data_IF_210994472078
#
_entry.id   IF_210994472078
#
_cell.length_a   1.000
_cell.length_b   1.000
_cell.length_c   1.000
_cell.angle_alpha   90.00
_cell.angle_beta   90.00
_cell.angle_gamma   90.00
#
_symmetry.space_group_name_H-M   'P 1'
#
loop_
_entity.id
_entity.type
_entity.pdbx_description
1 polymer ?
#
# COMPACT_ATOMS: atom_id res chain seq x y z
N UNK A 1 -5.34 -12.56 -6.25
CA UNK A 1 -4.41 -12.53 -5.05
C UNK A 1 -5.79 -12.67 -4.22
N UNK A 2 -5.56 -13.08 -2.99
CA UNK A 2 -6.31 -13.43 -1.79
C UNK A 2 -6.51 -12.31 -1.10
N UNK A 3 -7.75 -11.68 -0.83
CA UNK A 3 -8.52 -10.54 -0.22
C UNK A 3 -8.05 -10.39 0.88
N UNK A 4 -7.04 -9.36 1.37
CA UNK A 4 -6.66 -9.03 2.64
C UNK A 4 -5.05 -9.34 2.67
N UNK A 5 -4.52 -10.01 1.46
CA UNK A 5 -3.03 -10.12 1.40
C UNK A 5 -1.81 -9.04 0.49
N UNK A 6 -1.05 -8.74 1.30
CA UNK A 6 -0.19 -7.59 0.52
C UNK A 6 0.45 -8.33 -1.16
N UNK A 7 0.83 -7.51 -1.87
CA UNK A 7 1.99 -7.35 -2.95
C UNK A 7 3.36 -7.68 -2.35
N UNK A 8 3.97 -8.95 -3.20
CA UNK A 8 5.46 -9.32 -2.51
C UNK A 8 6.41 -7.77 -2.64
N UNK A 9 7.13 -7.29 -2.64
CA UNK A 9 7.99 -6.33 -2.61
C UNK A 9 8.96 -6.13 -2.11
N UNK A 10 10.43 -6.00 -2.90
CA UNK A 10 11.48 -6.39 -2.75
C UNK A 10 12.92 -5.93 -3.52
N UNK A 11 13.70 -5.53 -3.25
CA UNK A 11 15.28 -5.41 -3.90
C UNK A 11 16.60 -5.75 -3.11
N UNK A 12 17.47 -5.81 -4.21
CA UNK A 12 18.69 -5.82 -4.09
C UNK A 12 19.67 -4.59 -4.33
N UNK A 13 20.30 -4.02 -3.63
CA UNK A 13 21.12 -3.46 -3.71
C UNK A 13 22.45 -3.27 -3.32
N UNK A 14 23.64 -3.01 -4.19
CA UNK A 14 25.08 -3.11 -4.14
C UNK A 14 25.87 -2.02 -4.02
N UNK A 15 27.11 -1.85 -3.39
CA UNK A 15 27.91 -0.46 -3.37
C UNK A 15 27.56 0.79 -2.88
N UNK A 16 26.92 0.76 -1.59
CA UNK A 16 26.05 2.14 -0.55
C UNK A 16 27.59 1.89 -0.38
N UNK A 17 27.97 3.25 0.25
CA UNK A 17 28.94 3.82 0.64
C UNK A 17 28.73 3.96 1.93
N UNK A 18 28.89 3.29 3.40
CA UNK A 18 28.26 3.54 4.70
C UNK A 18 28.73 4.97 4.94
N UNK A 19 30.39 4.98 5.12
CA UNK A 19 30.74 6.41 5.77
C UNK A 19 30.24 7.27 4.85
N UNK A 20 29.65 7.65 4.33
CA UNK A 20 28.55 8.68 4.07
C UNK A 20 27.73 9.02 4.02
N UNK A 21 26.74 7.85 4.77
CA UNK A 21 25.77 8.06 5.22
C UNK A 21 25.59 7.74 7.03
N UNK A 22 26.64 7.82 7.27
CA UNK A 22 26.84 8.19 9.11
C UNK A 22 27.06 9.61 9.20
N UNK A 23 26.46 9.68 10.65
CA UNK A 23 27.29 10.80 11.17
C UNK A 23 27.32 10.81 12.88
N UNK A 24 27.77 11.76 13.57
CA UNK A 24 28.45 11.81 15.26
C UNK A 24 27.09 12.20 15.37
N UNK A 25 26.48 13.14 14.83
CA UNK A 25 24.79 13.33 15.71
C UNK A 25 24.18 13.51 14.73
N UNK A 26 22.79 13.38 15.73
CA UNK A 26 21.15 13.18 14.72
C UNK A 26 21.32 13.83 14.36
N UNK A 27 21.50 15.54 14.37
CA UNK A 27 20.92 16.58 13.40
C UNK A 27 22.05 16.16 11.83
N UNK A 28 23.09 15.53 12.00
CA UNK A 28 23.99 15.32 10.85
C UNK A 28 23.75 14.45 10.40
N UNK A 29 22.79 13.54 10.57
CA UNK A 29 22.32 11.82 10.27
C UNK A 29 21.00 12.15 9.55
N UNK A 30 20.10 13.16 9.51
CA UNK A 30 19.08 13.30 8.88
C UNK A 30 18.80 13.85 7.51
N UNK A 31 19.98 14.35 7.22
CA UNK A 31 20.14 14.75 5.45
C UNK A 31 21.15 13.28 4.90
N UNK A 32 21.46 12.39 5.63
CA UNK A 32 22.63 11.16 5.62
C UNK A 32 21.25 9.82 5.40
N UNK A 33 20.39 9.98 4.66
CA UNK A 33 19.34 8.76 5.00
C UNK A 33 19.83 7.89 3.58
N UNK A 34 19.50 6.88 3.47
CA UNK A 34 19.53 6.08 2.69
C UNK A 34 18.26 5.79 1.80
N UNK A 35 17.85 5.99 0.52
CA UNK A 35 16.52 6.05 -0.38
C UNK A 35 16.66 4.89 -1.15
N UNK A 36 16.06 3.85 -0.91
CA UNK A 36 15.57 2.73 -2.07
C UNK A 36 14.34 2.51 -2.37
N UNK A 37 14.40 2.58 -3.29
CA UNK A 37 12.88 2.55 -3.94
C UNK A 37 12.59 1.09 -4.15
N UNK A 38 11.46 0.64 -3.72
CA UNK A 38 11.41 -0.65 -3.78
C UNK A 38 10.16 -0.69 -4.76
N UNK A 39 10.75 -2.13 -5.40
CA UNK A 39 9.76 -3.00 -6.65
C UNK A 39 8.76 -4.30 -6.38
N UNK A 40 7.80 -4.18 -6.68
CA UNK A 40 6.88 -5.32 -6.43
C UNK A 40 7.59 -6.69 -7.10
N UNK A 41 7.41 -7.62 -7.15
CA UNK A 41 7.82 -9.39 -8.20
C UNK A 41 6.59 -9.83 -8.83
N UNK A 42 6.01 -8.66 -8.97
CA UNK A 42 4.47 -8.77 -9.88
C UNK A 42 4.20 -7.65 -11.00
N UNK A 43 3.42 -8.05 -11.65
CA UNK A 43 3.34 -6.72 -13.09
C UNK A 43 1.27 -7.01 -12.66
N UNK A 44 0.60 -5.92 -13.31
CA UNK A 44 -0.75 -5.80 -13.42
C UNK A 44 -0.97 -6.52 -14.82
N UNK A 45 -2.06 -6.79 -15.25
CA UNK A 45 -2.97 -7.17 -16.83
C UNK A 45 -4.20 -6.29 -16.74
N UNK A 46 -4.36 -4.98 -17.28
CA UNK A 46 -5.75 -4.75 -17.77
C UNK A 46 -6.22 -5.05 -18.69
N UNK A 47 -7.69 -5.33 -19.29
CA UNK A 47 -8.06 -5.27 -20.24
C UNK A 47 -9.29 -4.32 -20.35
N UNK A 48 -8.89 -3.38 -21.61
CA UNK A 48 -10.04 -2.19 -21.61
C UNK A 48 -10.67 -2.67 -22.70
N UNK A 49 -12.33 -2.32 -22.77
CA UNK A 49 -13.26 -2.37 -23.87
C UNK A 49 -13.84 -0.98 -24.21
N UNK A 50 -13.99 -0.58 -25.54
CA UNK A 50 -14.40 0.93 -25.91
C UNK A 50 -15.22 0.69 -27.15
N UNK A 51 -16.30 1.34 -27.17
CA UNK A 51 -17.25 1.23 -28.94
C UNK A 51 -17.49 2.69 -29.06
N UNK A 52 -17.67 2.80 -30.58
CA UNK A 52 -17.83 4.00 -31.26
C UNK A 52 -19.08 4.41 -30.57
N UNK A 53 -19.69 5.67 -30.40
CA UNK A 53 -20.81 6.11 -30.32
C UNK A 53 -21.58 6.41 -31.83
N UNK A 54 -23.08 6.62 -31.86
CA UNK A 54 -23.90 7.04 -32.73
C UNK A 54 -24.46 5.95 -33.58
N UNK A 55 -25.77 6.25 -33.68
CA UNK A 55 -26.57 5.25 -34.67
C UNK A 55 -25.60 4.36 -36.16
N UNK A 56 -24.45 5.35 -36.37
CA UNK A 56 -24.07 4.57 -37.91
C UNK A 56 -23.49 4.01 -37.68
N UNK A 57 -22.35 4.06 -36.07
CA UNK A 57 -21.36 2.84 -35.77
C UNK A 57 -22.16 1.59 -35.66
N UNK A 58 -22.95 1.34 -35.55
CA UNK A 58 -24.10 0.18 -35.46
C UNK A 58 -23.30 -0.82 -34.39
N UNK A 59 -22.77 -0.54 -33.45
CA UNK A 59 -21.93 -0.91 -31.91
C UNK A 59 -22.98 -1.47 -31.04
N UNK A 60 -24.07 -1.34 -31.05
CA UNK A 60 -25.03 -1.55 -29.72
C UNK A 60 -25.09 -3.33 -29.62
N UNK A 61 -24.85 -4.19 -30.23
CA UNK A 61 -24.69 -5.68 -30.34
C UNK A 61 -23.20 -6.18 -29.87
N UNK A 62 -22.18 -5.32 -30.11
CA UNK A 62 -20.68 -6.26 -29.68
C UNK A 62 -20.55 -6.01 -28.55
N UNK A 63 -20.30 -7.61 -28.07
CA UNK A 63 -19.62 -7.88 -26.93
C UNK A 63 -18.62 -8.54 -27.16
N UNK A 64 -17.71 -8.96 -25.96
CA UNK A 64 -16.50 -10.06 -25.76
C UNK A 64 -17.09 -10.87 -25.03
N UNK A 65 -16.89 -12.28 -26.01
CA UNK A 65 -17.61 -13.50 -25.30
C UNK A 65 -16.57 -14.04 -24.26
N UNK A 66 -15.68 -13.90 -24.42
CA UNK A 66 -14.25 -14.54 -23.56
C UNK A 66 -12.63 -14.14 -23.76
N UNK A 67 -11.88 -14.27 -22.99
CA UNK A 67 -10.77 -13.91 -23.21
C UNK A 67 -9.91 -15.03 -22.64
N UNK A 68 -8.53 -15.30 -23.22
CA UNK A 68 -8.10 -16.66 -22.95
C UNK A 68 -6.32 -16.35 -23.35
N UNK A 69 -5.71 -15.78 -21.93
CA UNK A 69 -4.24 -15.92 -21.89
C UNK A 69 -3.25 -17.69 -22.04
N UNK A 70 -2.63 -17.47 -22.76
CA UNK A 70 -1.94 -18.68 -23.45
C UNK A 70 -0.99 -19.53 -22.09
N UNK A 71 -1.46 -20.71 -22.36
CA UNK A 71 -0.52 -21.02 -20.97
C UNK A 71 0.74 -21.41 -21.39
N UNK A 72 1.76 -21.89 -20.49
CA UNK A 72 3.15 -21.98 -20.07
C UNK A 72 3.70 -20.61 -20.38
N UNK A 73 2.97 -19.04 -19.87
CA UNK A 73 3.07 -17.76 -19.95
C UNK A 73 3.41 -17.86 -18.58
N UNK A 74 3.14 -17.92 -17.75
CA UNK A 74 3.29 -17.60 -16.15
C UNK A 74 4.06 -18.72 -15.53
N UNK A 75 4.80 -18.37 -14.84
CA UNK A 75 5.83 -19.31 -14.31
C UNK A 75 5.24 -19.64 -12.99
N UNK A 76 5.14 -21.15 -12.41
CA UNK A 76 4.65 -21.75 -11.07
C UNK A 76 5.06 -20.95 -9.99
N UNK A 77 6.70 -20.62 -10.01
CA UNK A 77 6.54 -19.74 -8.53
C UNK A 77 7.59 -18.26 -9.25
N UNK A 78 7.99 -17.91 -8.09
CA UNK A 78 8.96 -16.47 -8.89
C UNK A 78 9.66 -15.76 -7.63
N UNK A 79 11.04 -15.75 -8.01
CA UNK A 79 12.24 -14.79 -7.28
C UNK A 79 11.65 -13.80 -6.44
N UNK A 80 11.29 -13.57 -5.46
CA UNK A 80 11.24 -12.76 -4.76
C UNK A 80 12.12 -11.33 -5.12
N UNK A 81 13.36 -11.24 -4.89
CA UNK A 81 14.20 -10.88 -4.91
C UNK A 81 14.64 -10.75 -6.28
N UNK A 82 14.52 -8.83 -7.30
CA UNK A 82 15.58 -9.07 -8.54
C UNK A 82 16.70 -9.21 -8.58
N UNK A 83 17.63 -9.03 -9.92
CA UNK A 83 18.74 -8.73 -9.52
C UNK A 83 19.78 -7.64 -8.72
N UNK A 84 20.61 -7.73 -7.93
CA UNK A 84 21.09 -6.48 -7.40
C UNK A 84 21.86 -5.32 -8.84
N UNK A 85 21.53 -4.45 -8.34
CA UNK A 85 21.11 -2.98 -8.56
C UNK A 85 22.55 -2.06 -7.60
N UNK A 86 23.30 -1.85 -8.34
CA UNK A 86 24.26 -0.42 -7.55
C UNK A 86 23.32 0.75 -7.03
N UNK A 87 23.53 1.24 -6.20
CA UNK A 87 22.71 2.34 -5.57
C UNK A 87 23.43 3.16 -6.16
N UNK A 88 22.43 4.21 -6.35
CA UNK A 88 21.96 5.39 -7.18
C UNK A 88 21.25 6.31 -5.87
N UNK A 89 21.62 7.44 -5.08
CA UNK A 89 20.95 8.39 -4.65
C UNK A 89 19.83 8.80 -5.17
N UNK A 90 20.06 9.49 -6.18
CA UNK A 90 19.03 10.34 -7.37
C UNK A 90 18.40 9.13 -7.89
N UNK A 91 18.68 8.04 -8.08
CA UNK A 91 18.34 7.04 -8.98
C UNK A 91 17.26 5.67 -8.72
N UNK A 92 16.45 6.19 -10.04
CA UNK A 92 15.22 4.77 -9.84
C UNK A 92 16.01 3.72 -10.72
N UNK A 93 16.47 2.95 -10.42
CA UNK A 93 17.10 1.93 -11.43
C UNK A 93 15.89 1.02 -11.92
N UNK A 94 15.80 1.10 -13.01
CA UNK A 94 14.33 0.64 -13.40
C UNK A 94 14.17 -0.78 -13.93
N UNK A 95 15.33 -1.38 -14.47
CA UNK A 95 15.12 -2.57 -14.73
C UNK A 95 15.85 -3.91 -13.83
N UNK A 96 14.47 -4.01 -13.34
CA UNK A 96 15.15 -5.09 -12.44
C UNK A 96 14.28 -6.45 -12.68
N UNK A 97 14.42 -6.93 -14.07
CA UNK A 97 14.50 -8.41 -14.21
C UNK A 97 15.51 -8.91 -13.92
N UNK A 98 14.87 -10.25 -13.08
CA UNK A 98 15.84 -11.40 -12.66
C UNK A 98 16.90 -11.79 -14.04
N UNK A 99 17.69 -11.66 -14.24
CA UNK A 99 18.20 -13.04 -15.01
C UNK A 99 18.16 -14.37 -14.96
N UNK A 100 17.62 -14.72 -13.55
CA UNK A 100 18.11 -15.94 -13.02
C UNK A 100 16.82 -16.91 -13.47
N UNK A 101 15.54 -16.01 -14.54
CA UNK A 101 14.71 -16.80 -15.01
C UNK A 101 15.27 -17.45 -16.36
N UNK A 102 16.24 -16.98 -17.02
CA UNK A 102 17.12 -17.76 -18.17
C UNK A 102 17.41 -18.93 -18.06
N UNK A 103 17.89 -19.79 -16.96
CA UNK A 103 18.02 -20.82 -16.56
C UNK A 103 16.84 -21.92 -16.72
N UNK A 104 17.45 -22.87 -17.37
CA UNK A 104 16.47 -24.56 -18.12
C UNK A 104 15.41 -24.84 -16.92
N UNK A 105 15.54 -24.32 -15.61
CA UNK A 105 14.64 -25.02 -14.38
C UNK A 105 13.64 -24.08 -14.29
N UNK A 106 13.40 -23.02 -15.14
CA UNK A 106 12.05 -22.32 -14.70
C UNK A 106 10.33 -22.84 -14.95
N UNK A 107 9.82 -23.64 -14.40
CA UNK A 107 8.56 -24.49 -15.08
C UNK A 107 7.31 -23.61 -14.43
N UNK A 108 6.81 -23.38 -15.91
CA UNK A 108 5.55 -22.79 -16.20
C UNK A 108 3.89 -23.42 -15.80
N UNK A 109 3.24 -22.75 -15.37
CA UNK A 109 1.86 -23.47 -15.68
C UNK A 109 1.31 -23.48 -16.96
N UNK A 110 1.33 -24.75 -17.39
CA UNK A 110 0.72 -25.66 -18.51
C UNK A 110 -0.73 -24.82 -18.86
N UNK A 111 -1.59 -24.19 -18.01
CA UNK A 111 -3.15 -23.96 -18.51
C UNK A 111 -3.23 -22.81 -19.04
N UNK A 112 -4.24 -22.57 -19.59
CA UNK A 112 -4.57 -21.20 -20.55
C UNK A 112 -5.14 -20.76 -19.36
N UNK A 113 -5.07 -19.71 -18.90
CA UNK A 113 -5.93 -18.64 -18.01
C UNK A 113 -7.30 -18.11 -18.72
N UNK A 114 -8.07 -18.49 -18.50
CA UNK A 114 -9.49 -17.90 -19.01
C UNK A 114 -10.57 -17.15 -18.16
N UNK A 115 -10.34 -16.08 -18.61
CA UNK A 115 -11.17 -14.65 -18.07
C UNK A 115 -12.73 -14.80 -18.45
N UNK A 116 -13.14 -13.37 -17.97
CA UNK A 116 -14.76 -13.23 -18.57
C UNK A 116 -14.72 -12.97 -19.46
N UNK A 117 -15.69 -12.56 -20.29
CA UNK A 117 -16.41 -11.83 -21.44
C UNK A 117 -17.22 -10.47 -20.75
N UNK A 118 -17.25 -10.05 -21.78
CA UNK A 118 -17.51 -8.00 -21.62
C UNK A 118 -19.15 -7.95 -22.40
N UNK A 119 -20.45 -7.74 -21.30
CA UNK A 119 -21.19 -7.41 -22.11
C UNK A 119 -21.45 -6.15 -22.49
N UNK A 120 -22.47 -5.93 -23.62
CA UNK A 120 -22.25 -4.55 -24.50
C UNK A 120 -22.68 -3.37 -23.62
N UNK A 121 -23.29 -3.49 -22.58
CA UNK A 121 -23.65 -2.79 -21.38
C UNK A 121 -22.60 -2.11 -20.43
N UNK A 122 -21.78 -3.10 -20.66
CA UNK A 122 -20.40 -2.85 -20.05
C UNK A 122 -19.18 -2.34 -20.77
N UNK A 123 -19.38 -2.36 -21.97
CA UNK A 123 -18.37 -1.72 -22.75
C UNK A 123 -19.01 -0.23 -23.05
N UNK A 124 -18.01 0.05 -22.59
CA UNK A 124 -18.57 2.00 -22.67
C UNK A 124 -18.50 2.25 -23.91
N UNK A 125 -19.18 3.22 -24.47
CA UNK A 125 -19.35 4.10 -25.55
C UNK A 125 -18.84 5.41 -25.89
N UNK A 126 -17.74 5.69 -26.36
CA UNK A 126 -17.36 6.78 -26.73
C UNK A 126 -17.29 7.41 -28.53
N UNK A 127 -17.19 8.64 -28.53
CA UNK A 127 -17.41 9.26 -29.82
C UNK A 127 -15.94 8.83 -30.60
N UNK A 128 -14.76 8.71 -30.03
CA UNK A 128 -13.54 8.34 -30.59
C UNK A 128 -12.79 7.86 -29.91
N UNK A 129 -13.14 6.18 -30.38
CA UNK A 129 -12.16 5.36 -28.98
C UNK A 129 -10.83 5.39 -29.58
N UNK A 130 -10.40 5.61 -30.80
CA UNK A 130 -9.12 5.47 -31.63
C UNK A 130 -8.04 6.75 -30.41
N UNK A 131 -8.45 7.75 -29.68
CA UNK A 131 -7.70 8.88 -28.82
C UNK A 131 -7.32 7.88 -27.77
N UNK A 132 -8.04 6.81 -26.97
CA UNK A 132 -7.66 5.94 -26.19
C UNK A 132 -6.23 4.92 -27.08
N UNK A 133 -5.73 4.94 -27.82
CA UNK A 133 -4.67 4.39 -28.14
C UNK A 133 -3.76 5.26 -27.39
N UNK A 134 -2.40 4.05 -26.74
CA UNK A 134 -1.45 4.52 -25.99
C UNK A 134 -0.52 5.29 -26.89
N UNK A 135 -0.50 6.89 -26.16
CA UNK A 135 0.61 7.51 -27.14
C UNK A 135 2.01 7.65 -26.15
N UNK A 136 2.31 9.16 -26.56
CA UNK A 136 3.92 9.00 -25.45
C UNK A 136 3.51 9.33 -23.86
N UNK A 137 2.76 9.19 -23.38
CA UNK A 137 2.05 9.62 -22.08
C UNK A 137 2.91 8.76 -20.77
N UNK A 138 2.75 9.02 -19.62
CA UNK A 138 3.15 8.23 -18.65
C UNK A 138 1.63 6.79 -18.41
N UNK A 139 2.20 5.58 -17.24
CA UNK A 139 1.30 4.90 -17.26
C UNK A 139 0.01 5.09 -16.73
N UNK A 140 0.48 6.13 -15.71
CA UNK A 140 -0.90 6.93 -14.86
C UNK A 140 -1.75 7.85 -15.64
N UNK A 141 -1.15 8.96 -16.46
CA UNK A 141 -1.73 9.63 -17.31
C UNK A 141 -2.79 8.79 -18.55
N UNK A 142 -1.98 7.47 -19.26
CA UNK A 142 -2.90 6.32 -19.64
C UNK A 142 -3.94 5.53 -19.11
N UNK A 143 -3.88 4.75 -17.48
CA UNK A 143 -4.75 4.75 -17.07
C UNK A 143 -6.09 6.01 -16.89
N UNK A 144 -5.95 7.00 -16.17
CA UNK A 144 -6.52 8.14 -15.94
C UNK A 144 -7.54 8.41 -17.42
N UNK A 145 -6.65 8.74 -18.32
CA UNK A 145 -7.54 8.81 -19.13
C UNK A 145 -8.84 7.56 -19.80
N UNK A 146 -8.74 6.66 -19.39
CA UNK A 146 -9.84 5.24 -19.33
C UNK A 146 -10.80 5.78 -18.14
N UNK A 147 -10.15 6.42 -16.93
CA UNK A 147 -11.20 6.42 -15.61
C UNK A 147 -11.90 7.82 -16.04
N UNK A 148 -11.46 8.70 -16.22
CA UNK A 148 -12.34 10.03 -16.84
C UNK A 148 -13.17 9.65 -17.84
N UNK A 149 -13.03 8.85 -19.00
CA UNK A 149 -14.07 8.05 -19.93
C UNK A 149 -15.11 7.29 -19.39
N UNK A 150 -14.87 6.56 -18.22
CA UNK A 150 -15.56 6.19 -17.39
C UNK A 150 -15.25 4.62 -18.20
N UNK A 151 -14.38 4.04 -19.12
CA UNK A 151 -14.09 3.16 -19.96
C UNK A 151 -13.09 2.44 -18.11
N UNK A 152 -13.62 1.31 -17.72
CA UNK A 152 -13.27 0.51 -17.15
C UNK A 152 -12.61 -0.65 -17.34
N UNK A 153 -11.62 -1.11 -15.91
CA UNK A 153 -10.99 -2.13 -16.50
C UNK A 153 -11.43 -3.84 -16.06
N UNK A 154 -11.88 -4.50 -17.17
CA UNK A 154 -12.74 -5.66 -16.71
C UNK A 154 -12.03 -6.87 -15.79
N UNK A 155 -10.85 -7.49 -16.53
CA UNK A 155 -10.37 -8.21 -16.12
C UNK A 155 -9.01 -7.84 -15.85
N UNK A 156 -8.77 -7.08 -14.66
CA UNK A 156 -7.28 -6.94 -13.27
C UNK A 156 -7.07 -8.06 -13.04
N UNK A 157 -6.00 -8.79 -13.66
CA UNK A 157 -4.89 -9.84 -13.15
C UNK A 157 -3.70 -9.44 -12.76
N UNK A 158 -3.14 -10.20 -11.36
CA UNK A 158 -1.84 -9.72 -10.51
C UNK A 158 -0.80 -11.15 -11.04
N UNK A 159 0.46 -10.60 -12.25
CA UNK A 159 1.23 -11.50 -12.97
C UNK A 159 2.20 -11.64 -12.24
N UNK A 160 2.62 -12.61 -12.39
CA UNK A 160 3.74 -13.43 -12.01
C UNK A 160 5.16 -12.85 -12.92
N UNK A 161 6.01 -12.02 -12.32
CA UNK A 161 7.16 -11.96 -13.10
C UNK A 161 7.31 -13.11 -14.43
N UNK A 162 7.47 -12.83 -15.74
CA UNK A 162 7.72 -13.86 -16.32
C UNK A 162 8.58 -13.46 -17.70
N UNK A 163 10.05 -14.43 -17.78
CA UNK A 163 10.55 -13.52 -19.45
C UNK A 163 10.08 -14.45 -20.81
N UNK A 164 8.96 -14.99 -20.28
CA UNK A 164 8.41 -15.07 -21.94
C UNK A 164 6.90 -14.05 -22.19
N UNK A 165 6.77 -13.88 -23.82
CA UNK A 165 5.66 -12.83 -24.23
C UNK A 165 4.42 -13.60 -23.51
N UNK A 166 3.75 -12.29 -23.16
CA UNK A 166 2.50 -13.11 -22.98
C UNK A 166 1.58 -12.55 -24.29
N UNK A 167 0.85 -13.92 -24.46
CA UNK A 167 0.19 -13.95 -25.62
C UNK A 167 -0.91 -14.33 -25.32
N UNK A 168 -2.48 -14.17 -26.32
CA UNK A 168 -3.54 -14.60 -25.79
C UNK A 168 -4.45 -14.40 -27.27
N UNK A 169 -5.82 -14.69 -26.62
CA UNK A 169 -6.82 -14.41 -27.72
C UNK A 169 -8.36 -13.90 -27.09
N UNK A 170 -8.71 -13.13 -27.75
CA UNK A 170 -9.92 -11.97 -27.17
C UNK A 170 -11.19 -12.44 -28.24
N UNK A 171 -12.08 -13.14 -27.82
CA UNK A 171 -13.10 -13.70 -28.24
C UNK A 171 -14.25 -12.69 -28.59
N UNK A 172 -15.21 -12.10 -29.51
CA UNK A 172 -15.52 -11.16 -29.45
C UNK A 172 -16.46 -11.64 -30.32
N UNK A 173 -18.28 -10.97 -30.49
CA UNK A 173 -19.57 -11.27 -30.99
C UNK A 173 -19.63 -9.73 -31.64
N UNK A 174 -20.18 -9.51 -32.81
CA UNK A 174 -20.49 -8.25 -33.79
C UNK A 174 -22.01 -7.87 -33.80
N UNK A 175 -23.02 -9.62 -32.95
CA UNK A 175 -23.74 -9.25 -33.39
C UNK A 175 -24.80 -9.86 -31.92
N UNK A 176 -24.59 -9.64 -30.94
CA UNK A 176 -25.27 -10.12 -29.99
C UNK A 176 -24.76 -11.58 -29.24
N UNK A 177 -23.93 -12.15 -29.99
CA UNK A 177 -23.62 -13.71 -29.37
C UNK A 177 -23.94 -14.57 -30.62
N UNK A 178 -24.09 -14.41 -31.40
CA UNK A 178 -24.53 -15.07 -32.81
C UNK A 178 -23.50 -15.98 -33.55
N UNK A 179 -22.54 -14.75 -33.70
CA UNK A 179 -21.41 -15.23 -34.41
C UNK A 179 -20.17 -14.91 -33.55
N UNK A 180 -19.10 -15.45 -33.28
CA UNK A 180 -18.12 -15.66 -33.03
C UNK A 180 -16.75 -15.18 -33.91
N UNK A 181 -16.33 -14.14 -33.27
CA UNK A 181 -14.73 -13.72 -34.04
C UNK A 181 -13.74 -13.66 -33.50
N UNK A 182 -12.65 -13.42 -33.70
CA UNK A 182 -11.49 -13.43 -32.57
C UNK A 182 -10.39 -12.56 -33.07
N UNK A 183 -9.76 -12.05 -32.42
CA UNK A 183 -8.57 -11.28 -32.29
C UNK A 183 -7.34 -11.44 -31.34
N UNK A 184 -6.10 -11.65 -32.10
CA UNK A 184 -4.99 -11.81 -30.87
C UNK A 184 -4.57 -10.58 -30.23
N UNK A 185 -3.61 -10.51 -29.04
CA UNK A 185 -2.48 -10.28 -28.59
C UNK A 185 -1.25 -10.71 -28.59
N UNK A 186 -0.48 -9.56 -28.34
CA UNK A 186 0.94 -10.05 -27.99
C UNK A 186 1.73 -8.87 -27.34
N UNK A 187 1.89 -9.26 -26.11
CA UNK A 187 2.70 -8.49 -25.26
C UNK A 187 4.35 -8.97 -24.86
N UNK A 188 5.02 -8.14 -26.12
CA UNK A 188 6.69 -9.03 -25.82
C UNK A 188 7.05 -8.84 -24.57
N UNK A 189 8.10 -9.81 -24.21
CA UNK A 189 8.51 -9.82 -23.04
C UNK A 189 10.31 -9.56 -23.82
N UNK A 190 10.50 -9.39 -25.13
CA UNK A 190 11.65 -9.15 -25.32
C UNK A 190 12.99 -9.49 -24.88
N UNK A 191 12.70 -10.71 -24.00
CA UNK A 191 13.50 -11.91 -22.75
C UNK A 191 13.99 -10.74 -21.84
N UNK A 192 13.18 -9.71 -21.54
CA UNK A 192 13.48 -8.93 -20.52
C UNK A 192 11.83 -9.45 -19.23
N UNK A 193 12.32 -9.55 -18.17
CA UNK A 193 11.30 -10.27 -17.43
C UNK A 193 10.35 -8.96 -16.81
N UNK A 194 8.74 -9.35 -17.27
CA UNK A 194 7.96 -8.13 -17.14
C UNK A 194 7.87 -7.94 -15.04
N UNK A 195 8.63 -7.44 -14.74
CA UNK A 195 8.72 -7.13 -13.54
C UNK A 195 7.78 -5.73 -13.34
N UNK A 196 6.82 -5.22 -12.27
CA UNK A 196 6.75 -4.12 -11.90
C UNK A 196 6.30 -3.19 -12.82
N UNK A 197 5.18 -3.79 -13.97
CA UNK A 197 4.76 -3.17 -14.81
C UNK A 197 3.24 -3.34 -14.98
N UNK A 198 2.68 -1.88 -15.51
CA UNK A 198 1.52 -1.87 -16.28
C UNK A 198 0.88 -2.61 -17.15
N UNK A 199 0.63 -3.26 -17.56
CA UNK A 199 0.19 -4.65 -18.95
C UNK A 199 -0.52 -4.05 -19.26
N UNK A 200 -1.57 -3.11 -20.51
CA UNK A 200 -2.64 -2.95 -20.96
C UNK A 200 -2.83 -3.10 -22.03
N UNK A 201 -3.98 -4.25 -22.36
CA UNK A 201 -4.71 -4.75 -23.56
C UNK A 201 -6.02 -3.72 -23.97
N UNK A 202 -5.81 -2.98 -24.68
CA UNK A 202 -7.18 -2.23 -25.28
C UNK A 202 -7.81 -2.62 -26.44
N UNK A 203 -8.84 -2.77 -26.38
CA UNK A 203 -9.76 -3.38 -27.40
C UNK A 203 -10.85 -2.35 -27.70
N UNK A 204 -11.11 -1.86 -29.39
CA UNK A 204 -12.14 -1.24 -29.52
C UNK A 204 -12.68 -1.92 -30.88
N UNK A 205 -13.95 -1.15 -30.77
CA UNK A 205 -14.75 -1.32 -32.11
C UNK A 205 -15.73 -0.22 -32.32
N UNK A 206 -15.21 0.21 -33.76
CA UNK A 206 -15.26 1.46 -35.00
C UNK A 206 -16.61 1.18 -35.19
N UNK A 207 -16.66 -0.19 -35.95
CA UNK A 207 -18.75 -0.01 -36.99
C UNK A 207 -18.95 -1.75 -36.11
N UNK A 208 -19.74 -1.82 -35.91
CA UNK A 208 -20.74 -2.96 -35.42
C UNK A 208 -20.31 -4.14 -36.04
N UNK A 209 -22.03 -4.65 -36.94
CA UNK A 209 -22.01 -5.48 -38.10
C UNK A 209 -21.23 -6.39 -39.02
N UNK A 210 -19.98 -4.64 -39.89
CA UNK A 210 -19.28 -4.69 -40.64
C UNK A 210 -17.66 -4.86 -40.13
N UNK A 211 -17.65 -4.55 -38.81
CA UNK A 211 -16.33 -4.19 -38.29
C UNK A 211 -15.74 -5.23 -37.97
N UNK A 212 -14.66 -5.15 -37.00
CA UNK A 212 -13.72 -6.01 -36.03
C UNK A 212 -13.29 -5.13 -34.71
N UNK A 213 -13.30 -5.97 -33.88
CA UNK A 213 -12.36 -5.49 -32.86
C UNK A 213 -10.84 -5.42 -33.06
N UNK A 214 -10.25 -4.20 -32.75
CA UNK A 214 -8.66 -4.17 -33.03
C UNK A 214 -7.96 -3.44 -31.81
N UNK A 215 -7.06 -4.66 -31.49
CA UNK A 215 -6.59 -4.61 -30.26
C UNK A 215 -4.71 -4.33 -29.95
N UNK A 216 -4.51 -3.14 -29.36
CA UNK A 216 -3.54 -2.43 -28.69
C UNK A 216 -2.92 -2.91 -27.31
N UNK A 217 -1.62 -3.52 -27.11
CA UNK A 217 -1.11 -4.00 -26.34
C UNK A 217 -0.09 -2.99 -25.70
N UNK A 218 -0.01 -2.42 -24.93
CA UNK A 218 0.65 -1.81 -24.13
C UNK A 218 1.91 -2.25 -22.65
N UNK A 219 3.03 -2.12 -22.64
CA UNK A 219 3.93 -2.44 -21.43
C UNK A 219 4.17 -1.12 -20.69
N UNK A 220 3.57 -0.58 -19.65
CA UNK A 220 4.28 0.56 -18.84
C UNK A 220 5.00 0.49 -17.78
N UNK A 221 5.33 1.22 -16.85
CA UNK A 221 5.57 1.27 -15.72
C UNK A 221 5.11 1.45 -14.56
N UNK A 222 5.14 0.50 -13.92
CA UNK A 222 4.00 0.67 -12.43
C UNK A 222 4.66 1.51 -11.46
N UNK A 223 3.86 3.19 -11.70
CA UNK A 223 4.68 3.97 -11.15
C UNK A 223 4.67 4.24 -9.40
N UNK A 224 3.74 3.55 -8.92
CA UNK A 224 3.37 3.40 -7.19
C UNK A 224 4.23 2.50 -6.77
N UNK A 225 5.86 2.29 -7.23
CA UNK A 225 6.46 1.63 -6.41
C UNK A 225 6.69 2.20 -4.99
N UNK A 226 6.65 2.08 -3.69
CA UNK A 226 6.65 2.48 -2.39
C UNK A 226 8.35 3.38 -2.60
N UNK A 227 8.24 4.28 -2.53
CA UNK A 227 9.60 4.91 -1.67
C UNK A 227 9.66 4.20 -0.47
N UNK A 228 10.39 3.57 0.07
CA UNK A 228 10.45 3.38 1.44
C UNK A 228 11.91 4.56 1.86
N UNK A 229 11.20 5.02 2.80
CA UNK A 229 12.25 6.64 3.60
C UNK A 229 12.80 5.93 4.42
N UNK A 230 13.73 5.63 4.61
CA UNK A 230 14.09 4.95 5.78
C UNK A 230 14.61 6.69 7.27
N UNK A 231 13.81 7.70 6.83
CA UNK A 231 13.47 8.76 7.52
C UNK A 231 12.30 8.30 7.82
N UNK A 232 12.50 7.77 9.38
CA UNK A 232 10.99 7.35 9.86
C UNK A 232 9.84 8.30 9.58
N UNK A 233 8.64 8.22 9.48
CA UNK A 233 7.63 9.54 10.22
C UNK A 233 7.90 9.36 11.79
N UNK A 234 8.88 11.14 11.97
CA UNK A 234 8.81 11.18 12.98
C UNK A 234 7.67 11.77 14.17
N UNK A 235 7.46 11.14 14.81
CA UNK A 235 6.47 11.84 16.35
C UNK A 235 7.71 12.51 17.24
N UNK A 236 7.82 13.37 17.51
CA UNK A 236 8.56 13.85 18.62
C UNK A 236 7.45 13.80 19.62
N UNK A 237 7.70 13.04 20.50
CA UNK A 237 7.15 12.60 21.71
C UNK A 237 7.65 13.29 23.07
N UNK A 238 7.03 14.33 23.43
CA UNK A 238 7.29 14.76 24.58
C UNK A 238 6.98 14.29 25.96
N UNK A 239 7.85 14.00 26.77
CA UNK A 239 7.67 13.69 27.88
C UNK A 239 7.89 14.15 29.19
N UNK A 240 7.17 14.71 30.29
CA UNK A 240 7.64 15.22 31.55
C UNK A 240 8.64 14.22 32.30
N UNK A 241 9.23 14.96 33.05
CA UNK A 241 9.67 14.48 34.37
C UNK A 241 8.53 14.19 35.12
N UNK A 242 7.86 13.02 35.45
CA UNK A 242 6.83 12.33 36.07
C UNK A 242 7.18 10.95 36.65
N UNK A 243 7.23 10.56 37.56
CA UNK A 243 7.06 8.90 38.86
C UNK A 243 7.41 8.35 37.91
N UNK A 244 8.08 6.97 38.01
CA UNK A 244 8.35 5.97 37.46
C UNK A 244 8.36 4.46 38.37
N UNK A 245 8.14 3.52 38.25
CA UNK A 245 8.54 2.36 38.59
C UNK A 245 9.35 1.54 37.79
N UNK A 246 9.89 0.55 38.18
CA UNK A 246 10.70 -0.29 37.67
C UNK A 246 10.17 -0.71 36.80
N UNK A 247 9.07 -0.59 35.59
CA UNK A 247 8.81 -0.98 34.39
C UNK A 247 7.95 -0.01 33.73
N UNK A 248 7.33 1.37 34.38
CA UNK A 248 6.96 2.03 33.42
C UNK A 248 6.92 3.52 34.09
N UNK A 249 5.28 4.58 33.51
CA UNK A 249 5.32 5.65 34.12
C UNK A 249 3.90 5.21 35.13
N UNK A 250 4.27 6.17 36.51
CA UNK A 250 2.73 5.58 37.40
C UNK A 250 1.92 6.25 36.75
N UNK A 251 0.63 5.48 36.93
CA UNK A 251 -0.88 6.25 36.88
C UNK A 251 -1.80 5.84 37.67
N UNK A 252 -2.81 6.49 37.48
CA UNK A 252 -3.74 6.43 38.94
C UNK A 252 -5.16 6.71 38.34
N UNK A 253 -5.82 5.41 38.98
CA UNK A 253 -7.42 5.35 38.83
C UNK A 253 -8.32 6.86 39.07
N UNK A 254 -8.80 7.60 38.26
CA UNK A 254 -9.80 8.76 39.18
C UNK A 254 -8.93 9.90 38.93
N UNK A 255 -7.84 9.62 38.92
CA UNK A 255 -6.67 10.86 39.02
C UNK A 255 -5.74 11.26 37.28
N UNK A 256 -6.69 11.24 36.87
CA UNK A 256 -5.51 11.31 35.32
C UNK A 256 -4.21 12.44 35.17
N UNK A 257 -4.64 13.71 35.84
CA UNK A 257 -3.44 14.78 36.13
C UNK A 257 -2.24 14.41 37.33
N UNK A 258 -2.24 12.78 37.90
CA UNK A 258 -1.23 12.72 38.38
C UNK A 258 -0.41 11.61 37.50
N UNK A 259 -0.67 11.40 36.64
CA UNK A 259 0.54 10.42 35.85
C UNK A 259 0.82 11.59 34.81
N UNK A 260 1.75 10.97 33.55
CA UNK A 260 2.87 12.08 32.89
C UNK A 260 1.51 12.65 31.81
N UNK A 261 1.63 13.95 31.42
CA UNK A 261 0.69 14.16 30.42
C UNK A 261 1.81 13.84 29.03
N UNK A 262 1.26 13.28 28.44
CA UNK A 262 2.25 12.79 27.22
C UNK A 262 1.62 13.81 25.47
N UNK A 263 2.90 14.35 25.16
CA UNK A 263 2.93 14.81 24.14
C UNK A 263 2.86 14.44 23.01
N UNK A 264 2.33 13.81 21.80
CA UNK A 264 2.75 13.46 20.33
C UNK A 264 2.66 14.68 19.69
N UNK A 265 3.83 15.00 19.03
CA UNK A 265 3.64 16.41 18.29
C UNK A 265 4.50 16.22 16.94
N UNK A 266 3.52 17.05 16.23
CA UNK A 266 4.10 16.61 14.63
C UNK A 266 3.37 15.41 14.29
N UNK A 267 2.69 14.78 14.57
CA UNK A 267 2.29 13.40 14.06
C UNK A 267 2.30 13.36 12.60
N UNK A 268 2.58 13.16 11.72
CA UNK A 268 2.78 13.10 9.84
C UNK A 268 2.90 11.59 9.58
N UNK A 269 1.57 11.29 9.09
CA UNK A 269 1.64 9.85 8.49
C UNK A 269 1.79 9.99 7.08
N UNK A 270 1.92 11.43 6.33
CA UNK A 270 1.64 11.42 4.83
C UNK A 270 0.37 11.23 4.44
N UNK A 271 -0.63 11.52 5.06
CA UNK A 271 -1.98 11.47 4.98
C UNK A 271 -2.38 10.51 5.06
N UNK A 272 -2.49 9.26 5.58
CA UNK A 272 -2.57 8.26 6.31
C UNK A 272 -3.43 7.92 7.22
N UNK A 273 -4.68 7.59 7.76
CA UNK A 273 -5.42 7.37 9.22
C UNK A 273 -4.42 6.79 9.79
N UNK A 274 -4.86 6.96 11.40
CA UNK A 274 -3.86 6.79 12.75
C UNK A 274 -4.86 6.28 13.40
N UNK A 275 -4.59 5.59 14.71
CA UNK A 275 -5.40 5.27 15.93
C UNK A 275 -4.44 5.22 16.78
N UNK A 276 -4.57 5.83 18.00
CA UNK A 276 -3.60 5.67 19.03
C UNK A 276 -4.14 4.49 20.08
N UNK A 277 -3.57 3.59 20.71
CA UNK A 277 -4.33 2.25 21.29
C UNK A 277 -3.75 1.80 22.34
N UNK A 278 -4.13 1.06 23.30
CA UNK A 278 -3.16 0.71 24.14
C UNK A 278 -3.78 -1.04 24.43
N UNK A 279 -2.37 -1.80 24.50
CA UNK A 279 -2.57 -3.34 24.46
C UNK A 279 -3.93 -3.79 25.60
N UNK A 280 -3.59 -3.01 27.32
CA UNK A 280 -4.26 -3.09 27.78
C UNK A 280 -5.61 -3.18 27.89
N UNK A 281 -7.07 -3.33 27.46
CA UNK A 281 -8.25 -2.53 27.38
C UNK A 281 -8.80 -2.04 28.71
N UNK A 282 -8.13 -2.33 29.39
CA UNK A 282 -8.20 -1.99 30.86
C UNK A 282 -8.03 -0.19 30.92
N UNK A 283 -7.00 0.41 30.09
CA UNK A 283 -6.92 1.19 30.21
C UNK A 283 -7.01 2.54 28.81
N UNK A 284 -7.13 3.53 28.88
CA UNK A 284 -7.41 4.16 27.71
C UNK A 284 -7.16 5.70 28.12
N UNK A 285 -7.81 6.38 27.44
CA UNK A 285 -7.13 8.33 26.86
C UNK A 285 -8.02 8.98 27.42
N UNK A 286 -7.46 10.13 27.94
CA UNK A 286 -8.19 11.10 28.29
C UNK A 286 -7.20 12.61 27.63
N UNK A 287 -7.60 13.05 26.67
CA UNK A 287 -7.55 13.58 25.74
C UNK A 287 -7.65 15.08 26.59
N UNK A 288 -6.53 16.28 26.37
CA UNK A 288 -6.16 17.72 27.42
C UNK A 288 -5.61 18.56 26.72
N UNK A 289 -5.55 20.07 27.18
CA UNK A 289 -5.09 20.95 26.61
C UNK A 289 -3.61 20.53 26.55
N UNK A 290 -2.65 21.54 25.98
CA UNK A 290 -1.37 21.77 25.95
C UNK A 290 -0.84 22.32 27.15
N UNK A 291 -1.88 22.51 28.33
CA UNK A 291 -1.18 23.27 29.74
C UNK A 291 -1.39 21.79 30.52
N UNK A 292 -1.70 20.54 30.11
CA UNK A 292 -2.97 19.65 30.99
C UNK A 292 -3.93 19.87 31.76
N UNK A 293 -4.56 20.77 30.99
CA UNK A 293 -5.80 20.99 31.98
C UNK A 293 -6.95 20.42 30.96
N UNK A 294 -8.24 20.26 31.98
CA UNK A 294 -8.87 19.08 30.87
C UNK A 294 -10.02 19.82 29.87
N UNK A 295 -10.09 19.28 28.75
CA UNK A 295 -10.63 19.89 27.71
C UNK A 295 -12.28 20.39 28.30
N UNK A 296 -13.10 21.23 27.45
CA UNK A 296 -14.42 22.35 27.51
C UNK A 296 -15.15 21.06 27.75
N UNK A 297 -15.88 21.23 29.11
CA UNK A 297 -16.61 20.29 29.42
C UNK A 297 -16.32 18.84 29.88
N UNK A 298 -15.42 19.10 30.57
CA UNK A 298 -14.47 17.90 31.15
C UNK A 298 -13.86 18.71 32.33
N UNK A 299 -14.10 17.75 33.39
CA UNK A 299 -13.24 17.94 35.07
C UNK A 299 -12.47 17.21 35.93
N UNK A 300 -12.45 17.38 36.85
CA UNK A 300 -12.18 16.17 37.75
C UNK A 300 -13.06 14.96 37.80
N UNK A 301 -13.87 15.76 38.03
CA UNK A 301 -15.16 14.54 37.79
C UNK A 301 -15.79 13.78 37.32
N UNK A 302 -15.73 14.16 35.84
CA UNK A 302 -16.37 14.24 34.48
C UNK A 302 -15.81 14.10 33.41
N UNK A 303 -14.46 13.81 33.61
CA UNK A 303 -13.75 13.76 32.45
C UNK A 303 -13.96 12.08 31.60
N UNK A 304 -13.68 11.93 30.26
CA UNK A 304 -13.94 11.00 29.64
C UNK A 304 -13.21 10.42 28.70
N UNK A 305 -13.03 9.02 29.07
CA UNK A 305 -11.89 8.05 28.83
C UNK A 305 -12.64 7.28 27.34
N UNK A 306 -11.70 7.69 26.42
CA UNK A 306 -11.39 7.04 25.42
C UNK A 306 -11.39 6.08 25.22
N UNK A 307 -11.48 4.78 24.64
CA UNK A 307 -10.51 2.89 24.30
C UNK A 307 -9.40 3.62 23.52
N UNK A 308 -9.31 4.97 22.02
CA UNK A 308 -8.91 4.76 21.51
C UNK A 308 -8.79 6.53 20.90
N UNK A 309 -7.76 6.70 20.33
CA UNK A 309 -8.00 8.28 19.24
C UNK A 309 -7.63 7.98 18.37
N UNK A 310 -8.59 8.73 17.16
CA UNK A 310 -8.12 8.32 15.52
C UNK A 310 -8.40 9.92 14.91
N UNK A 311 -7.28 9.80 14.23
CA UNK A 311 -6.99 10.55 12.99
C UNK A 311 -7.47 9.98 11.98
N UNK A 312 -8.42 10.15 11.16
CA UNK A 312 -9.31 9.69 9.90
C UNK A 312 -9.00 10.19 8.85
N UNK A 313 -8.40 11.30 8.94
CA UNK A 313 -8.21 12.75 7.55
C UNK A 313 -6.44 12.24 7.64
N UNK A 314 -5.56 11.91 8.18
CA UNK A 314 -3.69 11.49 8.25
C UNK A 314 -3.49 12.94 8.50
N UNK A 315 -4.20 14.15 8.45
CA UNK A 315 -3.68 15.40 9.33
C UNK A 315 -2.84 15.63 9.89
N UNK A 316 -1.87 16.22 10.01
CA UNK A 316 -0.88 16.48 10.93
C UNK A 316 -1.28 17.25 11.69
N UNK A 317 -0.85 16.69 13.07
CA UNK A 317 -1.39 16.75 14.27
C UNK A 317 -0.64 16.59 15.36
N UNK A 318 -0.84 17.19 16.62
CA UNK A 318 -0.30 17.39 17.80
C UNK A 318 -1.37 17.14 18.72
N UNK A 319 -1.24 15.86 19.51
CA UNK A 319 -1.54 15.56 20.41
C UNK A 319 -1.47 15.23 21.99
N UNK A 320 -2.08 16.18 22.69
CA UNK A 320 -1.82 16.05 24.26
C UNK A 320 -2.89 14.95 25.13
N UNK A 321 -2.46 14.20 26.01
CA UNK A 321 -3.35 13.26 26.70
C UNK A 321 -2.81 12.68 28.20
N UNK A 322 -3.97 12.26 28.82
CA UNK A 322 -3.16 11.22 30.07
C UNK A 322 -3.11 10.04 29.74
N UNK A 323 -2.83 8.80 29.86
CA UNK A 323 -3.34 7.37 29.92
C UNK A 323 -3.69 7.20 31.24
N UNK A 324 -5.32 6.22 31.68
CA UNK A 324 -5.67 6.13 32.74
C UNK A 324 -6.13 4.84 32.59
N UNK A 325 -6.28 4.51 33.85
CA UNK A 325 -7.17 3.06 34.24
C UNK A 325 -8.49 3.44 34.48
N UNK A 326 -9.02 2.26 33.64
CA UNK A 326 -10.49 2.53 33.73
C UNK A 326 -11.25 2.29 34.89
N UNK A 327 -10.05 0.69 35.81
CA UNK A 327 -11.15 0.08 36.97
C UNK A 327 -10.04 0.58 37.95
N UNK A 328 -10.48 0.32 39.23
CA UNK A 328 -9.53 0.28 40.90
C UNK A 328 -8.79 -0.33 40.43
N UNK A 329 -7.30 -0.34 40.83
CA UNK A 329 -6.59 -1.94 40.60
C UNK A 329 -7.24 -2.99 41.55
N UNK A 330 -7.23 -3.67 41.43
CA UNK A 330 -7.54 -5.00 42.04
C UNK A 330 -6.35 -5.74 42.52
N UNK A 331 -5.92 -5.65 43.94
CA UNK A 331 -4.92 -6.40 43.95
C UNK A 331 -4.49 -7.75 43.97
N UNK A 332 -5.59 -8.58 43.83
CA UNK A 332 -5.63 -9.70 43.73
C UNK A 332 -5.33 -10.59 42.14
N UNK A 333 -5.26 -9.12 40.95
CA UNK A 333 -5.46 -10.05 39.85
C UNK A 333 -3.93 -8.92 39.25
N UNK A 334 -2.86 -9.52 39.43
CA UNK A 334 -1.62 -8.57 39.08
C UNK A 334 -1.38 -8.15 37.70
N UNK A 335 -2.20 -9.21 36.83
CA UNK A 335 -1.62 -9.20 35.38
C UNK A 335 -2.50 -7.96 34.74
N UNK A 336 -3.63 -6.82 35.41
CA UNK A 336 -4.30 -6.08 34.83
C UNK A 336 -3.68 -4.60 35.09
N UNK A 337 -2.46 -4.29 35.47
CA UNK A 337 -2.02 -3.35 36.44
C UNK A 337 -1.11 -2.54 35.37
N UNK A 338 -0.68 -3.00 34.56
CA UNK A 338 0.24 -2.54 33.30
C UNK A 338 -0.40 -2.73 31.63
N UNK A 339 -0.09 -1.50 31.18
CA UNK A 339 -0.24 -0.89 29.88
C UNK A 339 0.41 -0.67 29.07
N UNK A 340 0.64 -1.08 27.57
CA UNK A 340 1.51 -0.31 26.54
C UNK A 340 0.91 0.49 25.61
N UNK A 341 1.14 1.71 24.91
CA UNK A 341 0.74 2.35 24.49
C UNK A 341 1.70 2.70 22.97
N UNK A 342 0.43 2.45 21.97
CA UNK A 342 1.46 2.47 20.31
C UNK A 342 0.45 3.28 19.85
N UNK A 343 0.75 3.33 18.75
CA UNK A 343 0.11 4.14 17.34
C UNK A 343 0.15 3.09 16.29
N UNK A 344 -0.67 3.35 15.43
CA UNK A 344 -1.15 2.20 14.43
C UNK A 344 -1.62 3.10 13.30
N UNK A 345 -0.78 2.36 12.13
CA UNK A 345 -1.10 3.36 10.46
C UNK A 345 -2.10 2.64 9.98
N UNK A 346 -3.29 3.27 9.33
CA UNK A 346 -3.99 2.30 8.78
C UNK A 346 -3.24 1.61 7.33
N UNK A 347 -3.49 0.47 7.31
CA UNK A 347 -4.17 -1.20 7.54
C UNK A 347 -3.21 -1.60 8.89
N UNK A 348 -3.33 -1.09 9.72
CA UNK A 348 -2.18 -2.03 11.11
C UNK A 348 -0.53 -2.07 10.87
N UNK A 349 0.03 -0.74 10.24
CA UNK A 349 1.74 -0.98 10.62
C UNK A 349 1.70 0.05 11.94
N UNK A 350 2.79 -0.79 13.16
CA UNK A 350 2.64 -0.33 14.35
C UNK A 350 4.40 1.05 13.99
N UNK A 351 3.85 1.96 14.49
CA UNK A 351 5.05 2.85 14.78
C UNK A 351 5.36 3.39 15.99
N UNK A 352 6.73 3.22 15.96
CA UNK A 352 7.39 3.51 16.72
C UNK A 352 7.52 4.68 17.74
N UNK A 353 6.88 4.96 18.99
CA UNK A 353 6.61 6.09 19.66
C UNK A 353 7.76 6.43 20.67
N UNK A 354 8.67 5.68 20.70
CA UNK A 354 10.23 6.10 21.51
C UNK A 354 11.39 5.61 20.32
N UNK A 355 11.56 6.78 19.04
CA UNK A 355 12.85 6.68 18.59
C UNK A 355 13.70 6.86 19.02
N UNK A 356 13.97 7.38 20.13
CA UNK A 356 15.77 7.32 20.49
C UNK A 356 15.46 6.36 21.44
N UNK A 357 14.66 5.37 22.03
CA UNK A 357 14.97 4.41 23.02
C UNK A 357 15.47 4.98 24.55
N UNK A 358 15.14 6.03 24.60
CA UNK A 358 16.01 7.07 25.86
C UNK A 358 14.74 6.27 27.14
N UNK A 359 13.55 6.14 26.85
CA UNK A 359 12.79 5.69 28.02
C UNK A 359 12.91 4.23 28.18
N UNK A 360 13.02 4.38 29.47
CA UNK A 360 13.28 2.67 30.27
C UNK A 360 11.95 2.35 30.81
N UNK A 361 11.54 1.50 30.12
CA UNK A 361 10.35 0.23 30.19
C UNK A 361 11.23 -1.34 30.69
N UNK A 362 10.53 -1.97 29.73
CA UNK A 362 10.49 -3.22 30.02
C UNK A 362 12.42 -3.36 28.74
N UNK A 363 13.36 -4.06 29.63
CA UNK A 363 14.44 -3.97 28.82
C UNK A 363 14.76 -5.57 27.98
N UNK A 364 13.73 -6.52 27.96
CA UNK A 364 13.50 -7.83 27.25
C UNK A 364 12.12 -7.70 26.32
N UNK A 365 12.65 -8.27 25.45
CA UNK A 365 11.65 -8.65 24.70
C UNK A 365 11.51 -7.51 22.91
N UNK A 366 10.93 -8.43 21.90
CA UNK A 366 11.14 -7.68 20.38
C UNK A 366 11.07 -6.56 19.98
N UNK A 367 9.99 -5.58 21.36
CA UNK A 367 9.35 -4.33 21.59
C UNK A 367 9.94 -3.81 22.59
N UNK A 368 11.14 -4.02 23.53
CA UNK A 368 12.09 -3.40 24.22
C UNK A 368 12.34 -2.05 23.48
N UNK A 369 12.29 -0.86 24.61
CA UNK A 369 12.19 0.26 24.15
C UNK A 369 11.73 1.22 23.29
N UNK A 370 10.72 0.22 22.11
CA UNK A 370 10.22 0.87 21.29
C UNK A 370 8.54 1.56 21.56
N UNK A 371 8.39 0.98 22.57
CA UNK A 371 6.67 1.38 23.21
C UNK A 371 7.20 2.17 24.92
N UNK A 372 5.49 3.08 25.00
CA UNK A 372 5.67 3.70 26.32
C UNK A 372 4.90 2.92 27.52
N UNK A 373 5.67 3.03 28.27
CA UNK A 373 4.73 1.87 29.37
C UNK A 373 4.06 2.74 30.33
N UNK A 374 3.38 2.22 31.27
CA UNK A 374 2.47 2.85 32.41
C UNK A 374 1.90 1.51 33.21
N UNK A 375 2.23 1.53 34.59
CA UNK A 375 1.93 0.62 35.48
C UNK A 375 0.95 1.62 36.51
N UNK A 376 -0.37 1.07 36.80
CA UNK A 376 -1.20 1.74 37.97
C UNK A 376 -0.84 1.13 39.45
N UNK A 377 -0.75 2.43 39.39
CA UNK A 377 -0.37 2.27 41.14
C UNK A 377 -1.65 2.87 42.01
N UNK A 378 -1.43 2.21 43.48
CA UNK A 378 -2.63 3.14 44.65
C UNK A 378 -2.80 4.70 44.81
#
# INVERSE_FOLDING_TARGET
MPAGKGLPISRAITQISVDSHVADTEEGAKDKGIRIPLVRAVSKLHFYFARKSGSDANTSQVKVTRIEVEGNTIPTASYVFPDEAIYNENGYNQNVTSQKYDNAGTAYVPTTLKLAGVENKDIKAVDDPESFIKKNQSAQEYLDAFNNEGIKSHDLCYLRETNKAIKGTIYYSLDGGVTEKSDTFNIPSEGNAIRNRELVVYGYFLNGQMGKLTVTPSIQEWQDGGTYDYIDASTEVIFPDADKTGWGYKVYYGQPQRGPMITLKDIDTKGAPWILQTDNPLFGFVECNADGSYKDEQSADSYKIESYIINKEGAKKTLYFYVVPKNRLDMAQPHNVRAHVFLTKNPNERFVLNPDFNLKGCTTGEDAGKDIHFEQVL
#
